data_IF_697047183360
#
_entry.id   IF_697047183360
#
_cell.length_a   1.000
_cell.length_b   1.000
_cell.length_c   1.000
_cell.angle_alpha   90.00
_cell.angle_beta   90.00
_cell.angle_gamma   90.00
#
_symmetry.space_group_name_H-M   'P 1'
#
loop_
_entity.id
_entity.type
_entity.pdbx_description
1 polymer ?
#
# COMPACT_ATOMS: atom_id res chain seq x y z
N UNK A 1 0.99 -13.00 -23.71
CA UNK A 1 0.40 -12.18 -22.09
C UNK A 1 1.65 -12.68 -20.91
N UNK A 2 2.72 -11.87 -20.94
CA UNK A 2 3.28 -12.61 -19.57
C UNK A 2 2.54 -11.75 -18.50
N UNK A 3 1.96 -12.81 -17.74
CA UNK A 3 1.05 -12.52 -16.57
C UNK A 3 1.35 -11.64 -15.92
N UNK A 4 0.47 -11.03 -14.96
CA UNK A 4 1.93 -10.16 -13.72
C UNK A 4 2.28 -11.08 -12.73
N UNK A 5 3.79 -10.55 -13.01
CA UNK A 5 4.36 -11.45 -11.54
C UNK A 5 3.68 -10.77 -10.14
N UNK A 6 3.78 -12.08 -9.57
CA UNK A 6 3.44 -12.06 -8.13
C UNK A 6 4.16 -12.70 -7.02
N UNK A 7 4.66 -12.22 -6.17
CA UNK A 7 5.35 -12.82 -4.92
C UNK A 7 4.79 -12.74 -3.41
N UNK A 8 5.31 -13.63 -2.45
CA UNK A 8 4.51 -12.90 -1.22
C UNK A 8 5.81 -13.91 -0.67
N UNK A 9 6.01 -13.32 0.79
CA UNK A 9 7.28 -13.53 1.65
C UNK A 9 6.30 -12.94 2.78
N UNK A 10 7.00 -13.60 3.77
CA UNK A 10 6.65 -13.65 5.41
C UNK A 10 7.94 -13.38 6.43
N UNK A 11 8.26 -12.18 6.44
CA UNK A 11 8.83 -12.26 7.44
C UNK A 11 8.79 -12.64 8.85
N UNK A 12 9.50 -13.51 9.54
CA UNK A 12 9.68 -13.35 11.39
C UNK A 12 10.41 -12.88 12.34
N UNK A 13 9.82 -12.43 13.17
CA UNK A 13 10.75 -11.83 14.64
C UNK A 13 10.41 -12.71 15.91
N UNK A 14 11.75 -13.61 16.25
CA UNK A 14 11.67 -14.36 17.48
C UNK A 14 10.86 -15.73 17.00
N UNK A 15 10.69 -15.97 15.83
CA UNK A 15 10.17 -16.96 15.19
C UNK A 15 8.32 -16.82 15.47
N UNK A 16 8.12 -15.37 15.48
CA UNK A 16 6.53 -15.04 15.27
C UNK A 16 6.14 -14.23 13.79
N UNK A 17 5.31 -14.31 13.36
CA UNK A 17 5.18 -13.33 12.02
C UNK A 17 5.31 -11.63 12.30
N UNK A 18 5.84 -11.26 11.69
CA UNK A 18 6.21 -9.39 11.50
C UNK A 18 5.68 -9.28 10.60
N UNK A 19 5.91 -9.32 9.51
CA UNK A 19 5.30 -8.79 8.11
C UNK A 19 4.97 -9.70 7.21
N UNK A 20 4.14 -9.16 6.67
CA UNK A 20 3.82 -10.20 5.01
C UNK A 20 4.20 -8.94 3.94
N UNK A 21 4.84 -9.64 3.38
CA UNK A 21 5.59 -8.45 1.90
C UNK A 21 4.83 -9.13 0.56
N UNK A 22 4.05 -8.44 0.05
CA UNK A 22 3.53 -8.88 -1.34
C UNK A 22 3.88 -7.94 -2.36
N UNK A 23 4.39 -8.41 -3.66
CA UNK A 23 4.38 -7.72 -4.89
C UNK A 23 3.70 -7.83 -6.15
N UNK A 24 3.03 -7.15 -6.62
CA UNK A 24 2.19 -6.71 -7.76
C UNK A 24 2.89 -5.86 -8.82
N UNK A 25 3.70 -6.99 -9.44
CA UNK A 25 4.17 -6.13 -11.11
C UNK A 25 3.56 -6.19 -12.22
N UNK A 26 3.77 -5.12 -13.03
CA UNK A 26 3.02 -5.25 -14.51
C UNK A 26 3.85 -3.93 -15.29
N UNK A 27 3.85 -3.85 -16.52
CA UNK A 27 4.12 -3.31 -17.60
C UNK A 27 5.33 -2.26 -16.95
N UNK A 28 4.56 -1.31 -15.90
CA UNK A 28 4.94 -0.20 -15.73
C UNK A 28 5.98 -0.08 -14.51
N UNK A 29 5.78 -1.02 -13.37
CA UNK A 29 6.55 -1.19 -12.29
C UNK A 29 6.25 -1.87 -11.77
N UNK A 30 6.17 -2.08 -10.43
CA UNK A 30 5.20 -3.01 -9.21
C UNK A 30 5.05 -1.88 -7.97
N UNK A 31 3.94 -2.39 -8.01
CA UNK A 31 3.38 -2.43 -6.40
C UNK A 31 3.79 -3.26 -5.16
N UNK A 32 4.91 -2.66 -4.44
CA UNK A 32 5.08 -3.24 -3.58
C UNK A 32 4.14 -3.31 -1.62
N UNK A 33 3.98 -4.41 -1.02
CA UNK A 33 3.17 -4.07 0.19
C UNK A 33 3.98 -4.50 1.42
N UNK A 34 3.44 -4.23 2.28
CA UNK A 34 4.09 -4.36 3.27
C UNK A 34 3.07 -4.44 4.60
N UNK A 35 2.38 -5.67 5.15
CA UNK A 35 1.70 -5.84 5.64
C UNK A 35 2.16 -5.71 7.77
N UNK A 36 1.60 -4.77 8.56
CA UNK A 36 2.64 -5.14 9.85
C UNK A 36 1.72 -6.38 10.14
N UNK A 37 2.13 -7.42 10.74
CA UNK A 37 1.54 -8.66 11.70
C UNK A 37 1.90 -8.09 13.05
N UNK A 38 2.14 -7.57 13.64
CA UNK A 38 2.18 -6.97 15.09
C UNK A 38 1.39 -5.97 15.73
N UNK A 39 0.33 -6.62 15.66
CA UNK A 39 -0.59 -5.80 15.93
C UNK A 39 -1.86 -7.22 17.14
N UNK A 40 -2.97 -6.52 17.85
CA UNK A 40 -3.32 -6.94 18.91
C UNK A 40 -4.88 -6.69 18.70
N UNK A 41 -5.82 -7.79 18.72
CA UNK A 41 -7.00 -7.48 18.93
C UNK A 41 -7.75 -6.82 19.72
N UNK A 42 -8.75 -6.52 19.52
CA UNK A 42 -9.44 -5.58 20.58
C UNK A 42 -11.00 -5.66 20.33
N UNK A 43 -11.30 -6.92 21.09
CA UNK A 43 -12.60 -7.98 20.97
C UNK A 43 -13.98 -7.16 21.25
N UNK A 44 -13.32 -5.83 22.52
CA UNK A 44 -14.63 -5.17 22.97
C UNK A 44 -14.87 -3.98 22.01
N UNK A 45 -13.81 -3.66 21.03
CA UNK A 45 -14.02 -2.21 20.00
C UNK A 45 -14.20 -2.76 18.61
N UNK A 46 -14.04 -4.10 18.80
CA UNK A 46 -13.71 -5.20 17.25
C UNK A 46 -12.98 -4.45 16.34
N UNK A 47 -11.62 -4.15 16.50
CA UNK A 47 -10.71 -3.71 16.57
C UNK A 47 -8.86 -3.70 16.30
N UNK A 48 -8.27 -3.93 15.29
CA UNK A 48 -7.19 -4.00 15.54
C UNK A 48 -6.00 -2.93 15.93
N UNK A 49 -5.35 -3.32 17.15
CA UNK A 49 -4.47 -2.41 17.54
C UNK A 49 -3.21 -1.94 17.26
N UNK A 50 -2.74 -1.37 16.25
CA UNK A 50 -0.84 -1.56 15.75
C UNK A 50 -0.48 -0.57 16.68
N UNK A 51 1.22 -0.67 16.86
CA UNK A 51 2.35 -0.63 17.54
C UNK A 51 1.92 1.27 16.49
N UNK A 52 2.96 1.78 17.38
CA UNK A 52 3.68 2.81 16.79
C UNK A 52 4.15 2.43 15.70
N UNK A 53 4.66 3.50 14.77
CA UNK A 53 5.69 3.13 13.37
C UNK A 53 7.26 3.35 14.55
N UNK A 54 7.67 2.00 13.44
CA UNK A 54 8.71 1.33 13.68
C UNK A 54 9.31 1.34 12.38
N UNK A 55 11.08 1.54 12.84
CA UNK A 55 12.24 0.60 11.24
C UNK A 55 11.65 -0.23 11.07
N UNK A 56 12.12 -0.32 9.34
CA UNK A 56 11.52 -1.63 9.07
C UNK A 56 12.60 -1.88 8.21
N UNK A 57 12.90 -2.72 7.77
CA UNK A 57 13.73 -3.36 5.93
C UNK A 57 13.20 -4.18 5.47
N UNK A 58 12.75 -3.68 4.59
CA UNK A 58 12.12 -4.57 3.35
C UNK A 58 12.84 -5.33 2.51
N UNK A 59 13.02 -6.31 1.84
CA UNK A 59 13.48 -7.04 0.77
C UNK A 59 12.58 -7.31 -0.20
N UNK A 60 12.32 -7.25 -1.25
CA UNK A 60 11.73 -7.05 -2.30
C UNK A 60 12.23 -8.19 -3.36
N UNK A 61 11.85 -9.21 -4.12
CA UNK A 61 12.11 -9.70 -5.37
C UNK A 61 11.34 -8.94 -6.53
N UNK A 62 11.83 -8.35 -7.19
CA UNK A 62 11.13 -7.89 -8.42
C UNK A 62 11.77 -8.53 -9.65
N UNK A 63 10.66 -9.01 -10.83
CA UNK A 63 10.94 -9.02 -12.17
C UNK A 63 12.22 -8.56 -12.88
N UNK A 64 12.84 -8.91 -13.39
CA UNK A 64 14.14 -8.51 -14.39
C UNK A 64 13.96 -7.23 -14.47
N UNK A 65 12.54 -6.49 -15.30
CA UNK A 65 12.71 -5.45 -15.98
C UNK A 65 12.04 -4.00 -15.04
N UNK A 66 11.92 -5.14 -13.92
CA UNK A 66 11.11 -4.03 -12.57
C UNK A 66 12.71 -3.89 -11.71
N UNK A 67 13.92 -4.17 -11.49
CA UNK A 67 15.17 -4.59 -10.56
C UNK A 67 15.49 -3.31 -10.33
N UNK A 68 15.53 -2.47 -11.07
CA UNK A 68 16.09 -0.98 -11.20
C UNK A 68 15.10 -0.13 -11.38
N UNK A 69 14.07 0.35 -10.45
CA UNK A 69 12.56 1.21 -10.51
C UNK A 69 13.79 2.80 -11.00
N UNK A 70 13.17 2.86 -11.88
CA UNK A 70 13.40 4.68 -12.02
C UNK A 70 13.09 5.82 -10.96
N UNK A 71 12.29 5.38 -10.40
CA UNK A 71 11.83 5.96 -9.36
C UNK A 71 11.74 4.91 -8.09
N UNK A 72 11.53 5.59 -6.74
CA UNK A 72 10.77 4.52 -5.95
C UNK A 72 10.06 5.74 -4.67
N UNK A 73 8.60 5.19 -4.32
CA UNK A 73 7.93 5.92 -3.40
C UNK A 73 7.13 5.24 -2.97
N UNK A 74 6.72 5.70 -1.45
CA UNK A 74 5.47 5.21 -0.85
C UNK A 74 4.02 6.28 -1.04
N UNK A 75 3.09 5.42 -0.83
CA UNK A 75 1.47 5.95 -1.10
C UNK A 75 1.16 6.06 0.17
N UNK A 76 1.24 7.46 0.59
CA UNK A 76 0.10 8.25 1.66
C UNK A 76 -0.89 8.13 1.53
N UNK A 77 -1.43 8.69 2.56
CA UNK A 77 -2.99 9.09 2.53
C UNK A 77 -2.93 10.55 2.13
N UNK A 78 -1.54 11.50 2.54
CA UNK A 78 -1.51 12.46 2.32
C UNK A 78 -0.97 13.35 1.19
N UNK A 79 -0.23 12.17 0.24
CA UNK A 79 0.42 12.31 -0.94
C UNK A 79 1.68 10.98 -1.34
N UNK A 80 2.51 11.30 -2.01
CA UNK A 80 3.56 10.23 -2.21
C UNK A 80 5.16 10.44 -1.87
N UNK A 81 5.90 9.97 -0.86
CA UNK A 81 6.84 10.34 0.16
C UNK A 81 7.79 9.23 -0.84
N UNK A 82 9.14 9.85 -1.40
CA UNK A 82 10.23 9.35 -1.82
C UNK A 82 10.90 8.56 -0.19
N UNK A 83 11.26 7.41 -0.80
CA UNK A 83 12.10 6.71 0.42
C UNK A 83 13.39 5.58 -0.35
N UNK A 84 14.30 6.08 0.92
CA UNK A 84 15.98 5.61 0.99
C UNK A 84 15.54 3.69 0.38
N UNK A 85 16.36 3.54 -0.99
CA UNK A 85 16.21 2.16 -1.47
C UNK A 85 18.13 1.96 -1.66
N UNK A 86 17.96 0.47 -1.70
CA UNK A 86 19.10 0.03 -2.44
C UNK A 86 18.76 -1.26 -3.60
N UNK A 87 19.44 -1.52 -4.40
CA UNK A 87 19.45 -2.23 -5.44
C UNK A 87 20.16 -3.69 -5.32
N UNK A 88 20.17 -4.86 -5.50
CA UNK A 88 21.62 -5.77 -5.05
C UNK A 88 21.03 -6.77 -5.66
N UNK A 89 21.70 -7.43 -6.38
CA UNK A 89 21.10 -8.80 -7.14
C UNK A 89 19.96 -9.46 -7.27
N UNK A 90 19.42 -8.34 -7.99
CA UNK A 90 17.57 -7.83 -8.15
C UNK A 90 17.00 -7.70 -7.23
N UNK A 91 17.66 -7.89 -6.09
CA UNK A 91 16.55 -7.50 -4.94
C UNK A 91 16.57 -5.94 -4.49
N UNK A 92 15.34 -5.46 -4.06
CA UNK A 92 15.20 -4.13 -3.72
C UNK A 92 14.99 -4.18 -2.41
N UNK A 93 16.18 -3.16 -1.47
CA UNK A 93 15.98 -2.92 -0.05
C UNK A 93 15.62 -1.94 0.19
N UNK A 94 14.04 -1.56 1.04
CA UNK A 94 13.49 -0.54 1.61
C UNK A 94 13.92 -0.43 3.30
N UNK A 95 14.24 0.99 3.32
CA UNK A 95 14.51 1.27 4.98
C UNK A 95 13.37 2.26 5.05
N UNK A 96 12.12 2.00 5.81
CA UNK A 96 11.58 3.37 6.37
C UNK A 96 11.10 2.83 7.88
N UNK A 97 10.31 3.82 8.30
CA UNK A 97 9.64 4.09 9.26
C UNK A 97 8.04 4.32 9.19
N UNK A 98 7.34 2.85 9.44
CA UNK A 98 6.16 2.30 9.09
C UNK A 98 4.88 2.03 9.99
N UNK A 99 4.05 1.57 10.29
CA UNK A 99 2.92 0.73 11.24
C UNK A 99 2.33 0.45 9.93
N UNK A 100 1.21 -0.54 10.46
CA UNK A 100 -0.25 -1.09 10.07
C UNK A 100 0.48 -1.39 8.57
N UNK A 101 0.09 -0.56 7.27
CA UNK A 101 0.48 -1.13 5.59
C UNK A 101 0.80 -0.35 5.41
N UNK A 102 2.09 -0.29 4.53
CA UNK A 102 2.79 0.27 3.75
C UNK A 102 2.87 0.08 2.49
N UNK A 103 2.48 0.76 1.27
CA UNK A 103 2.79 0.24 -0.03
C UNK A 103 3.42 1.57 -0.85
N UNK A 104 4.19 0.88 -1.40
CA UNK A 104 5.18 1.33 -2.08
C UNK A 104 5.12 1.00 -3.92
N UNK A 105 5.34 2.19 -4.53
CA UNK A 105 5.62 1.74 -6.04
C UNK A 105 7.02 2.48 -6.37
N UNK A 106 7.47 0.85 -7.13
CA UNK A 106 8.88 0.66 -7.73
C UNK A 106 8.54 0.58 -9.83
N UNK A 107 8.66 2.55 -9.77
CA UNK A 107 8.14 2.74 -11.03
C UNK A 107 9.33 2.75 -11.97
N UNK A 108 9.12 1.63 -13.30
CA UNK A 108 9.82 1.35 -14.42
C UNK A 108 9.77 2.52 -15.57
N UNK A 109 9.15 3.38 -15.15
CA UNK A 109 9.39 4.58 -16.13
C UNK A 109 9.38 5.67 -15.88
N UNK A 110 9.59 6.63 -16.44
CA UNK A 110 9.44 8.27 -15.89
C UNK A 110 7.91 8.77 -15.77
N UNK A 111 7.46 9.69 -15.21
CA UNK A 111 6.07 10.40 -15.21
C UNK A 111 5.21 9.35 -14.45
N UNK A 112 5.89 8.16 -13.84
CA UNK A 112 4.58 7.35 -12.83
C UNK A 112 4.12 8.29 -11.46
N UNK A 113 4.66 8.42 -11.38
CA UNK A 113 4.40 9.37 -10.00
C UNK A 113 3.58 10.53 -9.96
N UNK A 114 3.58 11.45 -11.22
CA UNK A 114 2.89 12.50 -11.13
C UNK A 114 0.99 11.54 -11.71
N UNK A 115 1.49 10.86 -12.92
CA UNK A 115 0.27 9.92 -12.98
C UNK A 115 -0.85 9.32 -11.33
N UNK A 116 0.00 8.72 -10.63
CA UNK A 116 -0.44 8.13 -9.48
C UNK A 116 -0.82 9.33 -8.90
N UNK A 117 -0.36 10.49 -8.77
CA UNK A 117 -0.56 11.84 -7.96
C UNK A 117 -1.98 12.12 -8.40
N UNK A 118 -2.09 12.72 -10.18
CA UNK A 118 -3.08 12.99 -10.63
C UNK A 118 -4.36 11.76 -10.27
N UNK A 119 -3.96 10.63 -10.41
CA UNK A 119 -5.02 9.99 -10.05
C UNK A 119 -5.71 9.82 -8.69
N UNK A 120 -4.77 9.83 -7.48
CA UNK A 120 -5.15 10.39 -5.84
C UNK A 120 -5.70 10.94 -5.74
N UNK A 121 -5.85 12.41 -6.63
CA UNK A 121 -6.22 13.79 -6.29
C UNK A 121 -7.76 13.42 -6.54
N UNK A 122 -7.64 12.98 -8.42
CA UNK A 122 -8.96 12.52 -8.67
C UNK A 122 -10.24 11.76 -7.83
N UNK A 123 -9.32 11.00 -7.39
CA UNK A 123 -10.54 9.98 -6.33
C UNK A 123 -10.73 10.42 -4.81
N UNK A 124 -9.64 11.28 -4.83
CA UNK A 124 -10.22 12.23 -3.59
C UNK A 124 -11.51 12.94 -3.59
N UNK A 125 -11.24 13.85 -5.33
CA UNK A 125 -12.13 14.60 -5.24
C UNK A 125 -13.94 13.66 -5.81
N UNK A 126 -13.68 12.62 -6.30
CA UNK A 126 -14.81 11.61 -6.59
C UNK A 126 -14.94 11.29 -5.19
N UNK A 127 -14.58 10.65 -4.06
CA UNK A 127 -15.04 10.55 -2.93
C UNK A 127 -15.62 11.48 -2.47
N UNK A 128 -15.39 13.05 -2.19
CA UNK A 128 -16.24 14.27 -1.56
C UNK A 128 -16.99 13.98 -2.19
N UNK A 129 -17.56 14.12 -3.80
CA UNK A 129 -18.26 14.44 -4.90
C UNK A 129 -19.73 13.36 -4.45
N UNK A 130 -19.41 12.11 -3.34
CA UNK A 130 -20.37 11.00 -2.93
C UNK A 130 -21.18 11.18 -1.88
N UNK A 131 -19.98 12.30 -1.11
CA UNK A 131 -20.76 13.11 0.18
C UNK A 131 -20.35 12.12 1.09
N UNK A 132 -19.01 10.96 1.33
CA UNK A 132 -18.47 10.59 2.08
C UNK A 132 -17.67 11.20 2.86
N UNK A 133 -17.75 11.59 4.65
CA UNK A 133 -17.16 12.35 4.94
C UNK A 133 -16.75 11.29 6.27
N UNK A 134 -15.29 10.81 6.12
CA UNK A 134 -14.62 9.96 6.79
C UNK A 134 -15.16 10.88 8.53
N UNK A 135 -15.19 11.96 8.65
CA UNK A 135 -15.27 12.88 9.73
C UNK A 135 -17.07 12.40 10.66
N UNK A 136 -18.00 12.31 9.39
CA UNK A 136 -19.35 11.44 10.03
C UNK A 136 -19.16 10.27 10.61
N UNK A 137 -19.14 10.50 11.97
CA UNK A 137 -20.00 9.25 12.34
C UNK A 137 -21.40 8.55 12.12
N UNK A 138 -21.37 7.75 10.88
CA UNK A 138 -22.49 7.32 10.42
C UNK A 138 -22.53 6.08 10.04
N UNK A 139 -23.09 5.21 10.65
CA UNK A 139 -22.90 3.99 10.58
C UNK A 139 -22.15 3.57 9.21
N UNK A 140 -21.79 2.58 9.30
CA UNK A 140 -21.40 2.06 7.33
C UNK A 140 -22.48 1.45 7.08
N UNK A 141 -23.38 1.32 7.68
CA UNK A 141 -25.16 0.63 7.22
C UNK A 141 -25.73 1.70 6.52
N UNK A 142 -25.75 3.06 6.57
CA UNK A 142 -26.18 4.49 5.79
C UNK A 142 -25.27 4.02 4.79
N UNK A 143 -24.40 4.43 4.53
CA UNK A 143 -23.26 4.46 3.29
C UNK A 143 -23.62 3.17 2.61
N UNK A 144 -23.53 2.33 2.81
CA UNK A 144 -24.11 0.90 2.20
C UNK A 144 -25.65 0.96 1.69
N UNK A 145 -26.69 1.79 2.23
CA UNK A 145 -27.85 1.95 1.84
C UNK A 145 -27.79 2.82 0.79
N UNK A 146 -27.19 3.90 0.76
CA UNK A 146 -27.07 5.14 -0.02
C UNK A 146 -26.10 4.30 -1.48
N UNK A 147 -25.52 3.48 -1.48
CA UNK A 147 -24.87 2.89 -2.13
C UNK A 147 -25.85 1.98 -3.25
N UNK A 148 -26.68 1.21 -2.65
CA UNK A 148 -27.91 0.42 -2.64
C UNK A 148 -28.76 0.94 -3.76
N UNK A 149 -29.25 1.91 -2.69
CA UNK A 149 -30.36 3.02 -3.76
C UNK A 149 -29.77 3.68 -4.99
N UNK A 150 -28.64 3.80 -4.87
CA UNK A 150 -27.67 5.10 -6.05
C UNK A 150 -27.73 3.45 -7.19
N UNK A 151 -27.78 2.27 -7.16
CA UNK A 151 -27.28 1.42 -7.74
C UNK A 151 -29.29 0.65 -8.83
N UNK A 152 -30.10 1.34 -7.39
CA UNK A 152 -31.15 0.73 -8.00
C UNK A 152 -31.87 1.90 -9.28
N UNK A 153 -31.29 2.78 -9.61
CA UNK A 153 -31.82 4.04 -10.70
C UNK A 153 -31.19 3.82 -11.92
#
# INVERSE_FOLDING_TARGET
REGDATSHERILRDGKPDWDLDVVAGPRGALLFALDLDYQPDPAEKVFQFGPPREARFRFRLPAYARKPVELFRVDADGLTTVEHNTKDGTLEIRDRVSRVAVYVAAARVGERERIEARRKALIVEENSFGFDPSRKGSDLEVLKHLLDSARK
#
